data_IF_564537405828
#
_entry.id   IF_564537405828
#
_cell.length_a   1.000
_cell.length_b   1.000
_cell.length_c   1.000
_cell.angle_alpha   90.00
_cell.angle_beta   90.00
_cell.angle_gamma   90.00
#
_symmetry.space_group_name_H-M   'P 1'
#
loop_
_entity.id
_entity.type
_entity.pdbx_description
1 polymer ?
#
# COMPACT_ATOMS: atom_id res chain seq x y z
N UNK A 1 14.79 7.40 -11.07
CA UNK A 1 14.92 9.13 -11.63
C UNK A 1 15.09 10.02 -10.19
N UNK A 2 13.90 10.13 -9.31
CA UNK A 2 14.10 11.45 -8.31
C UNK A 2 14.87 11.25 -7.46
N UNK A 3 15.28 10.08 -6.95
CA UNK A 3 16.07 9.64 -5.68
C UNK A 3 17.54 9.50 -6.68
N UNK A 4 18.06 9.81 -7.68
CA UNK A 4 19.66 9.63 -8.60
C UNK A 4 19.56 8.44 -8.75
N UNK A 5 18.85 7.40 -8.69
CA UNK A 5 19.71 5.71 -8.37
C UNK A 5 19.61 5.53 -9.75
N UNK A 6 19.04 6.46 -10.99
CA UNK A 6 18.44 6.06 -12.49
C UNK A 6 18.51 7.38 -13.05
N UNK A 7 19.16 7.71 -14.28
CA UNK A 7 19.48 9.06 -15.08
C UNK A 7 18.25 8.64 -15.43
N UNK A 8 17.63 10.26 -16.18
CA UNK A 8 16.37 10.16 -16.55
C UNK A 8 16.95 10.47 -18.09
N UNK A 9 16.36 10.11 -19.15
CA UNK A 9 16.19 10.05 -20.47
C UNK A 9 15.94 11.58 -21.53
N UNK A 10 15.00 12.27 -20.36
CA UNK A 10 14.19 13.56 -20.88
C UNK A 10 13.45 13.80 -19.75
N UNK A 11 12.49 15.06 -20.05
CA UNK A 11 11.78 15.50 -19.40
C UNK A 11 12.37 16.22 -17.95
N UNK A 12 11.69 16.62 -17.40
CA UNK A 12 12.15 17.83 -16.14
C UNK A 12 11.14 17.13 -14.69
N UNK A 13 12.12 17.53 -14.03
CA UNK A 13 11.59 16.54 -12.86
C UNK A 13 11.64 17.76 -11.32
N UNK A 14 10.78 18.03 -10.62
CA UNK A 14 10.79 19.08 -10.08
C UNK A 14 10.48 18.68 -8.45
N UNK A 15 10.99 18.70 -7.20
CA UNK A 15 11.07 18.67 -5.67
C UNK A 15 10.41 19.90 -5.12
N UNK A 16 9.29 20.14 -5.12
CA UNK A 16 8.82 21.25 -4.24
C UNK A 16 9.21 22.45 -5.14
N UNK A 17 9.71 22.62 -6.33
CA UNK A 17 9.80 23.83 -7.23
C UNK A 17 11.47 23.43 -7.26
N UNK A 18 11.69 22.76 -6.75
CA UNK A 18 13.21 22.66 -7.04
C UNK A 18 14.00 22.05 -8.00
N UNK A 19 14.05 22.15 -9.45
CA UNK A 19 14.56 21.10 -10.45
C UNK A 19 16.06 19.81 -9.56
N UNK A 20 15.69 18.96 -10.18
CA UNK A 20 16.87 18.00 -9.59
C UNK A 20 18.20 17.87 -10.40
N UNK A 21 17.94 18.65 -11.64
CA UNK A 21 19.55 18.83 -12.22
C UNK A 21 19.94 20.27 -12.28
N UNK A 22 19.34 21.02 -11.90
CA UNK A 22 19.72 21.86 -11.10
C UNK A 22 20.22 22.82 -9.73
N UNK A 23 20.06 21.77 -9.08
CA UNK A 23 20.43 21.65 -7.77
C UNK A 23 19.77 20.12 -6.96
N UNK A 24 20.27 19.62 -7.05
CA UNK A 24 19.51 18.00 -6.65
C UNK A 24 20.16 17.86 -5.11
N UNK A 25 21.05 18.72 -4.32
CA UNK A 25 21.84 18.13 -3.05
C UNK A 25 20.42 19.37 -2.51
N UNK A 26 19.96 20.20 -2.85
CA UNK A 26 18.65 21.18 -2.00
C UNK A 26 17.39 20.18 -2.50
N UNK A 27 16.80 19.44 -3.58
CA UNK A 27 16.02 18.58 -3.75
C UNK A 27 15.86 17.41 -2.49
N UNK A 28 17.36 16.57 -2.63
CA UNK A 28 17.37 15.83 -1.54
C UNK A 28 17.04 15.84 -0.25
N UNK A 29 17.20 17.01 -0.28
CA UNK A 29 16.96 17.31 1.93
C UNK A 29 15.55 17.32 1.84
N UNK A 30 14.47 17.43 0.74
CA UNK A 30 13.02 17.29 0.90
C UNK A 30 12.83 15.82 0.84
N UNK A 31 13.60 15.05 0.47
CA UNK A 31 12.97 13.42 0.19
C UNK A 31 14.06 12.57 1.39
N UNK A 32 13.17 11.38 2.10
CA UNK A 32 13.08 10.55 2.27
C UNK A 32 12.83 9.18 1.62
N UNK A 33 13.97 8.14 1.75
CA UNK A 33 13.69 7.02 0.50
C UNK A 33 13.80 5.77 1.26
N UNK A 34 12.78 4.96 1.68
CA UNK A 34 13.01 3.47 1.66
C UNK A 34 13.00 2.51 0.65
N UNK A 35 14.22 1.92 0.70
CA UNK A 35 14.20 1.02 -0.49
C UNK A 35 14.09 -0.43 -0.39
N UNK A 36 13.30 -1.18 -1.51
CA UNK A 36 12.76 -3.01 -1.27
C UNK A 36 13.98 -3.77 -0.22
N UNK A 37 15.27 -3.51 -0.51
CA UNK A 37 16.27 -3.92 0.14
C UNK A 37 16.62 -3.24 1.34
N UNK A 38 17.50 -4.16 2.42
CA UNK A 38 18.08 -3.28 3.38
C UNK A 38 19.50 -2.63 3.33
N UNK A 39 19.38 -1.24 2.84
CA UNK A 39 20.95 -0.75 2.72
C UNK A 39 21.68 -0.20 3.41
N UNK A 40 21.86 -0.40 4.52
CA UNK A 40 22.67 -0.31 5.75
C UNK A 40 23.51 -0.62 6.48
N UNK A 41 24.52 -0.28 6.92
CA UNK A 41 25.51 -1.36 7.67
C UNK A 41 25.40 -2.58 8.34
N UNK A 42 24.98 -3.46 8.47
CA UNK A 42 23.91 -4.39 9.64
C UNK A 42 25.26 -4.62 10.53
N UNK A 43 26.16 -4.25 10.54
CA UNK A 43 27.52 -4.26 12.13
C UNK A 43 27.41 -3.10 12.79
N UNK A 44 26.97 -1.92 12.47
CA UNK A 44 26.15 -0.75 12.86
C UNK A 44 25.26 -0.86 13.75
N UNK A 45 25.58 -0.26 15.13
CA UNK A 45 24.61 -0.53 16.28
C UNK A 45 23.11 0.82 15.57
N UNK A 46 22.26 -0.06 16.02
CA UNK A 46 20.96 0.67 15.39
C UNK A 46 20.57 2.30 15.57
N UNK A 47 21.20 2.96 17.04
CA UNK A 47 21.52 4.57 17.16
C UNK A 47 22.25 5.07 16.51
N UNK A 48 23.27 4.49 15.68
CA UNK A 48 24.26 5.00 15.25
C UNK A 48 24.17 5.11 13.60
N UNK A 49 23.22 4.03 13.24
CA UNK A 49 22.85 4.13 11.94
C UNK A 49 21.95 5.60 11.56
N UNK A 50 21.29 5.98 12.82
CA UNK A 50 20.57 7.05 12.71
C UNK A 50 21.09 8.31 12.71
N UNK A 51 22.03 8.57 13.90
CA UNK A 51 22.64 9.34 13.84
C UNK A 51 23.47 10.11 12.78
N UNK A 52 23.98 8.92 12.13
CA UNK A 52 24.99 9.42 10.83
C UNK A 52 23.94 9.57 9.55
N UNK A 53 23.17 8.84 9.93
CA UNK A 53 22.08 9.50 8.29
C UNK A 53 21.88 10.70 9.13
N UNK A 54 21.87 11.42 9.79
CA UNK A 54 20.92 12.68 10.04
C UNK A 54 22.29 13.70 9.71
N UNK A 55 23.50 13.46 9.88
CA UNK A 55 24.56 13.92 9.95
C UNK A 55 25.19 14.42 8.24
N UNK A 56 24.71 13.35 7.46
CA UNK A 56 25.02 12.87 5.94
C UNK A 56 23.63 14.29 5.56
N UNK A 57 22.42 14.66 6.49
CA UNK A 57 21.93 15.76 6.14
C UNK A 57 21.92 16.82 6.41
N UNK A 58 23.32 17.11 7.21
CA UNK A 58 23.34 18.09 8.20
C UNK A 58 23.62 18.51 9.27
N UNK A 59 22.35 17.73 9.70
CA UNK A 59 21.79 17.62 11.47
C UNK A 59 23.05 17.50 12.20
N UNK A 60 22.99 19.02 13.18
CA UNK A 60 24.14 19.15 14.56
C UNK A 60 23.84 17.97 15.55
N UNK A 61 24.89 17.32 16.08
CA UNK A 61 24.74 16.72 16.77
C UNK A 61 23.88 16.30 17.98
N UNK A 62 23.06 17.19 18.47
CA UNK A 62 22.05 17.16 19.47
C UNK A 62 21.04 17.11 18.91
N UNK A 63 20.36 17.40 17.96
CA UNK A 63 19.54 17.51 17.26
C UNK A 63 18.97 15.78 16.40
N UNK A 64 20.57 15.47 16.17
CA UNK A 64 20.38 14.19 15.67
C UNK A 64 19.99 12.67 16.26
N UNK A 65 20.58 13.29 17.53
CA UNK A 65 20.32 12.26 18.92
C UNK A 65 18.72 12.41 19.03
N UNK A 66 18.00 13.67 19.32
CA UNK A 66 17.02 14.35 19.56
C UNK A 66 15.77 13.05 18.58
N UNK A 67 16.02 13.64 17.27
CA UNK A 67 15.20 12.76 16.58
C UNK A 67 15.56 11.28 16.09
N UNK A 68 16.93 10.86 15.92
CA UNK A 68 17.08 9.26 16.25
C UNK A 68 16.08 8.89 17.35
N UNK A 69 16.18 9.19 18.40
CA UNK A 69 15.39 8.63 19.89
C UNK A 69 13.83 8.65 19.40
N UNK A 70 13.27 9.89 19.22
CA UNK A 70 11.86 10.24 18.65
C UNK A 70 11.80 9.48 17.87
N UNK A 71 12.65 9.03 16.82
CA UNK A 71 12.11 7.66 15.74
C UNK A 71 12.24 6.42 15.92
N UNK A 72 12.80 6.14 16.41
CA UNK A 72 12.90 4.81 17.30
C UNK A 72 12.10 4.37 18.56
N UNK A 73 11.98 5.82 19.53
CA UNK A 73 10.31 4.84 20.30
C UNK A 73 9.63 4.94 19.35
N UNK A 74 9.06 5.55 18.40
CA UNK A 74 7.90 5.33 17.45
C UNK A 74 8.00 4.39 16.96
N UNK A 75 9.11 3.61 17.04
CA UNK A 75 9.05 2.38 16.10
C UNK A 75 9.79 1.42 16.73
N UNK A 76 9.30 1.26 18.11
CA UNK A 76 9.96 0.30 18.41
C UNK A 76 11.15 -0.25 19.11
N UNK A 77 11.65 0.31 18.35
CA UNK A 77 13.56 0.05 18.08
C UNK A 77 14.05 0.65 19.37
N UNK A 78 13.86 1.87 20.03
CA UNK A 78 14.41 2.56 21.14
C UNK A 78 15.64 1.32 22.17
N UNK A 79 14.91 0.08 22.61
CA UNK A 79 15.85 -0.78 23.53
C UNK A 79 16.41 -1.55 22.71
N UNK A 80 16.86 -1.49 21.43
CA UNK A 80 17.71 -2.33 20.87
C UNK A 80 18.27 -1.07 19.71
N UNK A 81 18.57 0.08 20.44
CA UNK A 81 19.60 1.17 19.85
C UNK A 81 21.05 0.87 20.06
N UNK A 82 21.80 0.28 20.60
CA UNK A 82 22.90 -0.54 21.20
C UNK A 82 23.62 -1.74 20.62
N UNK A 83 22.22 -2.48 19.70
CA UNK A 83 22.83 -3.49 19.49
C UNK A 83 22.90 -3.71 18.19
N UNK A 84 24.36 -4.19 17.49
CA UNK A 84 23.92 -4.61 16.26
C UNK A 84 22.63 -4.70 15.00
N UNK A 85 22.68 -3.95 13.92
CA UNK A 85 21.47 -3.94 13.36
C UNK A 85 21.26 -5.34 12.82
N UNK A 86 22.39 -6.41 12.47
CA UNK A 86 22.21 -7.79 11.89
C UNK A 86 21.37 -8.69 13.03
N UNK A 87 21.35 -8.19 14.53
CA UNK A 87 20.50 -9.03 15.27
C UNK A 87 18.80 -8.81 15.59
N UNK A 88 18.83 -7.58 14.25
CA UNK A 88 17.17 -7.38 14.39
C UNK A 88 16.60 -8.35 13.28
N UNK A 89 15.06 -8.76 13.84
CA UNK A 89 14.58 -9.23 12.84
C UNK A 89 14.32 -8.71 11.35
N UNK A 90 13.91 -9.18 10.57
CA UNK A 90 12.95 -8.63 9.03
C UNK A 90 12.12 -7.59 9.49
N UNK A 91 11.39 -7.51 10.22
CA UNK A 91 10.13 -6.52 10.49
C UNK A 91 11.08 -5.43 11.38
N UNK A 92 11.72 -5.57 12.12
CA UNK A 92 12.49 -4.22 12.80
C UNK A 92 13.35 -3.67 11.98
N UNK A 93 14.36 -4.62 11.02
CA UNK A 93 15.36 -4.18 10.06
C UNK A 93 13.73 -3.06 9.21
N UNK A 94 13.13 -3.42 8.62
CA UNK A 94 12.00 -2.39 7.77
C UNK A 94 11.97 -1.45 8.97
N UNK A 95 11.43 -1.36 9.82
CA UNK A 95 11.37 -0.18 10.77
C UNK A 95 12.29 0.62 11.00
N UNK A 96 13.33 -0.05 10.67
CA UNK A 96 14.70 1.09 10.82
C UNK A 96 15.20 1.52 9.68
N UNK A 97 14.60 1.06 8.52
CA UNK A 97 14.86 2.09 7.42
C UNK A 97 13.85 3.08 7.08
N UNK A 98 12.25 2.58 7.78
CA UNK A 98 11.32 4.21 8.07
C UNK A 98 12.15 4.80 9.00
N UNK A 99 12.49 4.46 10.46
CA UNK A 99 12.91 5.45 10.85
C UNK A 99 14.56 6.30 10.64
N UNK A 100 15.49 5.80 9.64
CA UNK A 100 16.30 6.60 8.87
C UNK A 100 15.38 7.26 7.67
N UNK A 101 14.83 6.95 7.04
CA UNK A 101 14.15 7.40 6.18
C UNK A 101 13.71 9.03 6.59
N UNK A 102 13.06 9.27 8.14
CA UNK A 102 12.45 10.12 8.41
C UNK A 102 13.03 10.74 9.71
N UNK A 103 14.71 10.35 9.60
CA UNK A 103 15.73 11.32 10.70
C UNK A 103 15.79 12.86 10.41
N UNK A 104 15.73 13.11 8.87
CA UNK A 104 15.56 14.36 8.58
C UNK A 104 14.76 15.64 8.58
N UNK A 105 13.09 14.61 8.70
CA UNK A 105 12.27 15.03 8.17
C UNK A 105 11.35 15.66 7.12
N UNK A 106 11.78 14.71 6.08
CA UNK A 106 11.56 15.32 4.90
C UNK A 106 9.95 15.38 4.94
N UNK A 107 9.99 16.23 3.45
CA UNK A 107 8.60 16.75 3.08
C UNK A 107 7.92 15.49 2.49
N UNK A 108 8.87 15.03 1.63
CA UNK A 108 8.07 13.96 0.46
C UNK A 108 9.25 12.32 1.23
N UNK A 109 8.04 11.07 1.53
CA UNK A 109 8.56 10.04 1.67
C UNK A 109 8.38 9.33 0.61
N UNK A 110 9.56 8.15 -0.14
CA UNK A 110 9.40 7.64 -0.84
C UNK A 110 9.22 6.26 -0.34
N UNK A 111 8.69 5.57 -0.64
CA UNK A 111 8.76 3.97 -0.54
C UNK A 111 8.42 2.97 -0.90
N UNK A 112 9.36 2.31 -0.95
CA UNK A 112 9.54 1.07 -2.38
C UNK A 112 9.05 -0.45 -1.60
N UNK A 113 7.56 -0.99 -1.64
CA UNK A 113 7.44 -2.23 -1.14
C UNK A 113 7.56 -2.16 0.74
N UNK A 114 6.87 -1.32 1.21
CA UNK A 114 7.18 -1.03 2.51
C UNK A 114 7.06 -2.06 3.49
N UNK A 115 5.71 -2.74 2.86
CA UNK A 115 5.88 -4.15 4.04
C UNK A 115 6.03 -5.42 3.14
N UNK A 116 6.70 -5.63 2.21
CA UNK A 116 7.13 -6.52 1.81
C UNK A 116 7.60 -7.50 2.85
N UNK A 117 6.80 -8.82 3.14
CA UNK A 117 7.24 -9.74 3.92
C UNK A 117 7.32 -9.53 5.55
N UNK A 118 6.50 -9.07 5.64
CA UNK A 118 6.15 -8.58 6.96
C UNK A 118 4.58 -9.09 7.46
N UNK A 119 4.58 -9.71 9.12
CA UNK A 119 3.66 -10.16 9.40
C UNK A 119 2.66 -8.90 9.47
N UNK A 120 1.20 -9.58 9.60
CA UNK A 120 -0.32 -9.06 9.65
C UNK A 120 -0.45 -7.84 10.37
N UNK A 121 0.55 -8.42 11.47
CA UNK A 121 0.21 -7.57 12.98
C UNK A 121 1.06 -6.05 12.62
N UNK A 122 2.06 -6.34 12.62
CA UNK A 122 3.32 -5.29 12.29
C UNK A 122 3.01 -4.68 10.81
N UNK A 123 2.40 -4.73 10.24
CA UNK A 123 2.01 -4.15 8.48
C UNK A 123 1.16 -3.13 9.15
N UNK A 124 0.11 -3.74 10.24
CA UNK A 124 -0.89 -2.68 10.29
C UNK A 124 -0.70 -1.40 11.25
N UNK A 125 0.24 -2.10 11.85
CA UNK A 125 1.05 -0.97 12.96
C UNK A 125 1.78 0.11 12.13
N UNK A 126 2.62 -0.28 11.01
CA UNK A 126 3.28 0.49 10.10
C UNK A 126 2.29 1.29 9.30
N UNK A 127 1.22 0.73 9.08
CA UNK A 127 0.17 1.70 8.38
C UNK A 127 -1.02 2.89 8.62
N UNK A 128 -0.85 2.26 10.27
CA UNK A 128 -0.92 3.09 11.24
C UNK A 128 -0.06 4.72 11.45
N UNK A 129 1.54 4.45 11.79
CA UNK A 129 2.44 5.00 11.79
C UNK A 129 2.73 5.97 10.33
N UNK A 130 2.53 5.39 8.95
CA UNK A 130 2.75 6.23 7.77
C UNK A 130 0.99 7.29 7.76
N UNK A 131 -0.08 6.76 8.27
CA UNK A 131 -1.09 7.59 7.99
C UNK A 131 -0.77 8.56 8.97
N UNK A 132 0.09 8.42 10.02
CA UNK A 132 -0.17 9.50 11.20
C UNK A 132 1.26 10.57 10.99
N UNK A 133 2.09 10.39 10.39
CA UNK A 133 3.43 10.98 9.14
C UNK A 133 2.42 11.74 7.87
N UNK A 134 1.88 11.00 7.40
CA UNK A 134 1.21 11.88 6.26
C UNK A 134 0.36 13.09 6.93
N UNK A 135 -0.66 12.79 7.55
CA UNK A 135 -1.41 13.14 8.49
C UNK A 135 -0.41 14.67 9.18
N UNK A 136 0.25 14.90 9.75
CA UNK A 136 1.67 15.45 10.03
C UNK A 136 2.30 16.43 8.64
N UNK A 137 1.86 16.26 7.46
CA UNK A 137 1.72 16.98 6.50
C UNK A 137 2.97 16.71 5.66
N UNK A 138 3.66 15.76 6.07
CA UNK A 138 4.57 14.43 5.36
C UNK A 138 3.93 13.98 3.52
N UNK A 139 4.30 14.21 2.79
CA UNK A 139 3.77 13.58 1.42
C UNK A 139 4.47 12.51 1.09
N UNK A 140 3.29 11.01 1.01
CA UNK A 140 3.60 9.89 1.28
C UNK A 140 3.65 8.96 -0.35
N UNK A 141 4.85 8.55 -0.84
CA UNK A 141 4.41 8.15 -2.70
C UNK A 141 5.14 6.56 -2.41
N UNK A 142 4.10 5.48 -2.28
CA UNK A 142 4.89 4.33 -2.11
C UNK A 142 4.14 3.41 -3.64
N UNK A 143 5.37 2.87 -3.53
CA UNK A 143 4.90 1.65 -4.20
C UNK A 143 4.75 0.01 -3.38
N UNK A 144 3.58 -0.58 -4.34
CA UNK A 144 2.94 -1.94 -3.83
C UNK A 144 2.38 -2.76 -4.87
N UNK A 145 2.27 -3.66 -4.54
CA UNK A 145 1.64 -4.89 -5.12
C UNK A 145 0.44 -5.60 -4.20
N UNK A 146 0.85 -4.89 -3.14
CA UNK A 146 -0.83 -5.46 -2.14
C UNK A 146 -1.66 -4.38 -2.39
N UNK A 147 -2.69 -4.89 -2.75
CA UNK A 147 -3.85 -3.61 -2.88
C UNK A 147 -4.92 -3.21 -1.75
N UNK A 148 -4.70 -4.35 -0.97
CA UNK A 148 -4.76 -3.89 0.32
C UNK A 148 -4.66 -2.90 1.07
N UNK A 149 -2.63 -2.55 0.72
CA UNK A 149 -1.97 -1.29 1.31
C UNK A 149 -2.44 -0.25 0.54
N UNK A 150 -2.37 0.00 -0.78
CA UNK A 150 -2.73 0.72 -1.78
C UNK A 150 -4.59 0.81 -0.91
N UNK A 151 -5.11 0.81 -1.04
CA UNK A 151 -6.74 0.69 -1.21
C UNK A 151 -6.65 1.33 0.79
N UNK A 152 -6.01 1.22 1.83
CA UNK A 152 -5.96 1.27 3.17
C UNK A 152 -5.31 3.03 3.05
N UNK A 153 -4.17 3.35 2.14
CA UNK A 153 -2.89 3.97 2.88
C UNK A 153 -3.09 5.42 1.97
N UNK A 154 -3.66 4.55 0.36
CA UNK A 154 -3.44 5.97 -0.54
C UNK A 154 -4.56 6.50 -0.98
N UNK A 155 -4.82 8.15 -1.19
CA UNK A 155 -5.66 8.78 -1.34
C UNK A 155 -5.79 8.73 -3.28
N UNK A 156 -4.74 8.78 -4.35
CA UNK A 156 -4.44 8.66 -5.11
C UNK A 156 -3.75 7.38 -5.54
N UNK A 157 -3.81 7.01 -6.85
CA UNK A 157 -3.17 5.39 -7.32
C UNK A 157 -3.08 5.77 -8.79
N UNK A 158 -1.73 5.58 -9.38
CA UNK A 158 -1.21 5.32 -10.63
C UNK A 158 -1.13 3.87 -10.80
N UNK A 159 -1.88 2.96 -11.52
CA UNK A 159 -1.28 1.95 -12.30
C UNK A 159 -0.20 1.95 -13.20
N UNK A 160 0.81 1.46 -13.69
CA UNK A 160 1.97 1.10 -14.33
C UNK A 160 2.17 0.07 -15.06
N UNK A 161 1.93 -0.37 -16.04
CA UNK A 161 2.11 -1.43 -16.84
C UNK A 161 3.15 -1.22 -17.84
N UNK A 162 4.12 -2.41 -18.44
CA UNK A 162 5.22 -2.16 -19.21
C UNK A 162 6.43 -0.34 -19.23
N UNK A 163 5.71 0.19 -18.01
CA UNK A 163 6.75 1.59 -18.29
C UNK A 163 5.47 2.51 -18.52
N UNK A 164 4.62 2.22 -18.57
CA UNK A 164 3.20 3.33 -18.58
C UNK A 164 2.32 3.58 -17.81
N UNK A 165 1.68 4.71 -17.66
CA UNK A 165 0.97 4.76 -16.86
C UNK A 165 -0.36 4.76 -17.61
N UNK A 166 -1.04 3.70 -16.93
CA UNK A 166 -2.67 3.08 -17.53
C UNK A 166 -3.63 3.66 -17.22
N UNK A 167 -3.83 3.86 -16.25
CA UNK A 167 -4.75 4.67 -14.81
C UNK A 167 -3.75 5.70 -13.95
N UNK A 168 -4.55 7.05 -13.59
CA UNK A 168 -3.69 7.57 -12.73
C UNK A 168 -5.29 8.56 -12.18
N UNK A 169 -5.53 8.39 -10.95
CA UNK A 169 -6.89 8.63 -10.51
C UNK A 169 -6.87 8.55 -9.32
N UNK A 170 -8.08 9.16 -8.59
CA UNK A 170 -8.24 9.16 -7.20
C UNK A 170 -8.87 7.37 -6.47
N UNK A 171 -8.49 7.25 -5.75
CA UNK A 171 -8.84 5.81 -5.18
C UNK A 171 -10.53 5.34 -5.03
N UNK A 172 -11.26 6.20 -4.25
CA UNK A 172 -12.42 6.51 -4.56
C UNK A 172 -13.21 6.29 -6.16
N UNK A 173 -12.50 7.16 -6.96
CA UNK A 173 -13.15 6.88 -8.64
C UNK A 173 -12.87 6.04 -8.81
N UNK A 174 -11.69 5.19 -8.81
CA UNK A 174 -11.13 3.87 -9.35
C UNK A 174 -12.31 2.42 -9.24
N UNK A 175 -12.10 3.22 -7.61
CA UNK A 175 -13.48 2.04 -6.77
C UNK A 175 -15.09 1.86 -7.48
N UNK A 176 -14.93 3.47 -7.98
CA UNK A 176 -16.36 3.38 -8.51
C UNK A 176 -16.45 2.80 -10.03
N UNK A 177 -15.39 2.69 -10.76
CA UNK A 177 -15.08 2.32 -12.33
C UNK A 177 -16.18 0.42 -11.81
N UNK A 178 -15.97 -0.10 -10.85
CA UNK A 178 -16.71 -1.61 -10.69
C UNK A 178 -17.88 -1.57 -10.92
N UNK A 179 -18.34 -1.85 -11.88
CA UNK A 179 -19.52 -1.94 -12.28
C UNK A 179 -20.39 -3.59 -11.27
N UNK A 180 -19.98 -4.51 -11.23
CA UNK A 180 -20.27 -5.33 -10.56
C UNK A 180 -19.38 -5.85 -9.34
N UNK A 181 -20.21 -6.80 -8.16
CA UNK A 181 -19.63 -6.82 -7.10
C UNK A 181 -19.95 -8.32 -6.85
N UNK A 182 -18.64 -8.82 -6.57
CA UNK A 182 -19.21 -10.45 -6.52
C UNK A 182 -19.39 -11.11 -5.44
N UNK A 183 -19.99 -11.14 -4.36
CA UNK A 183 -20.39 -11.53 -2.85
C UNK A 183 -19.71 -13.18 -3.19
N UNK A 184 -19.18 -13.40 -1.65
CA UNK A 184 -19.56 -15.06 -1.09
C UNK A 184 -20.67 -14.71 0.24
N UNK A 185 -21.62 -15.75 -0.09
CA UNK A 185 -22.58 -15.95 0.52
C UNK A 185 -22.50 -17.70 1.29
N UNK A 186 -22.46 -17.32 2.59
CA UNK A 186 -22.64 -18.68 3.22
C UNK A 186 -24.12 -18.76 3.86
N UNK A 187 -24.66 -19.52 3.37
CA UNK A 187 -26.35 -20.19 4.25
C UNK A 187 -26.27 -20.92 5.17
N UNK A 188 -27.68 -20.76 5.41
CA UNK A 188 -28.44 -22.10 6.68
C UNK A 188 -29.15 -23.23 5.96
N UNK A 189 -28.61 -24.50 6.04
CA UNK A 189 -29.14 -25.21 5.10
C UNK A 189 -28.21 -25.74 3.96
N UNK A 190 -29.09 -26.92 2.90
CA UNK A 190 -28.02 -26.81 1.51
C UNK A 190 -28.76 -26.27 0.65
N UNK A 191 -27.61 -25.64 -0.40
CA UNK A 191 -27.80 -25.61 -1.67
C UNK A 191 -28.06 -26.18 -2.77
N UNK A 192 -28.71 -26.41 -3.57
CA UNK A 192 -29.05 -27.25 -4.69
C UNK A 192 -27.91 -26.87 -5.94
N UNK A 193 -27.26 -27.82 -6.41
CA UNK A 193 -26.07 -27.94 -7.29
C UNK A 193 -26.69 -26.74 -8.36
N UNK A 194 -27.71 -26.97 -9.07
CA UNK A 194 -28.36 -26.53 -10.11
C UNK A 194 -28.89 -24.92 -9.97
N UNK A 195 -28.84 -24.35 -8.61
CA UNK A 195 -29.78 -23.25 -7.93
C UNK A 195 -28.97 -22.08 -8.57
N UNK A 196 -30.35 -21.44 -9.32
CA UNK A 196 -30.19 -19.84 -10.18
C UNK A 196 -31.23 -19.21 -9.21
N UNK A 197 -30.66 -17.89 -9.22
CA UNK A 197 -31.38 -16.96 -8.70
C UNK A 197 -31.62 -15.94 -10.25
N UNK A 198 -33.13 -15.14 -10.49
CA UNK A 198 -33.58 -14.69 -11.73
C UNK A 198 -32.87 -13.49 -11.41
N UNK A 199 -32.25 -12.75 -12.63
CA UNK A 199 -31.51 -11.39 -12.40
C UNK A 199 -30.20 -11.50 -12.00
N UNK A 200 -30.02 -12.88 -11.43
CA UNK A 200 -28.18 -12.37 -10.95
C UNK A 200 -27.56 -14.08 -11.27
N UNK A 201 -26.06 -13.37 -11.42
CA UNK A 201 -25.09 -14.19 -11.19
C UNK A 201 -24.86 -15.17 -10.50
N UNK A 202 -25.60 -16.53 -10.00
CA UNK A 202 -25.33 -16.79 -8.87
C UNK A 202 -24.25 -17.85 -9.33
N UNK A 203 -23.73 -18.75 -8.63
CA UNK A 203 -22.37 -19.76 -8.80
C UNK A 203 -22.76 -20.54 -7.27
N UNK A 204 -22.94 -21.71 -7.57
CA UNK A 204 -22.65 -22.86 -5.81
C UNK A 204 -21.07 -22.99 -6.16
N UNK A 205 -20.68 -22.86 -4.92
CA UNK A 205 -19.34 -23.41 -4.55
C UNK A 205 -19.45 -24.46 -3.69
N UNK A 206 -20.08 -24.60 -2.72
CA UNK A 206 -20.51 -25.93 -1.95
C UNK A 206 -21.64 -26.05 -1.36
N UNK A 207 -22.01 -26.65 -1.13
CA UNK A 207 -23.66 -27.14 -0.46
C UNK A 207 -23.63 -26.27 0.75
N UNK A 208 -23.47 -25.01 1.30
CA UNK A 208 -23.49 -24.37 2.07
C UNK A 208 -22.97 -22.80 1.44
N UNK A 209 -22.49 -22.57 0.60
CA UNK A 209 -21.90 -22.02 -0.15
C UNK A 209 -22.37 -21.13 -1.46
N UNK A 210 -22.55 -20.32 -1.35
CA UNK A 210 -22.97 -19.30 -3.11
C UNK A 210 -21.91 -18.25 -3.18
N UNK A 211 -21.44 -17.50 -4.55
CA UNK A 211 -21.16 -16.95 -5.25
C UNK A 211 -21.97 -15.86 -6.02
N UNK A 212 -22.40 -14.99 -5.61
CA UNK A 212 -23.46 -14.22 -6.30
C UNK A 212 -22.69 -12.91 -7.19
N UNK A 213 -22.79 -12.60 -8.24
CA UNK A 213 -22.66 -11.12 -8.53
C UNK A 213 -23.83 -10.35 -8.67
N UNK A 214 -23.41 -8.97 -8.89
CA UNK A 214 -24.41 -8.02 -8.22
C UNK A 214 -24.04 -6.81 -9.09
N UNK A 215 -25.05 -6.41 -9.73
CA UNK A 215 -24.66 -4.94 -10.52
C UNK A 215 -24.66 -3.86 -9.31
N UNK A 216 -23.29 -3.18 -8.93
CA UNK A 216 -23.27 -1.69 -8.17
C UNK A 216 -24.54 -1.38 -8.14
N UNK A 217 -25.55 -0.42 -8.80
CA UNK A 217 -26.75 -0.18 -8.64
C UNK A 217 -27.80 -0.79 -8.26
N UNK A 218 -27.68 -1.97 -8.32
CA UNK A 218 -28.46 -2.92 -7.49
C UNK A 218 -29.08 -2.92 -6.43
N UNK A 219 -29.89 -2.69 -5.77
CA UNK A 219 -29.86 -2.66 -3.69
C UNK A 219 -29.84 -4.36 -3.45
N UNK A 220 -29.03 -4.29 -2.60
CA UNK A 220 -28.87 -5.99 -2.27
C UNK A 220 -30.31 -6.63 -1.73
N UNK A 221 -30.72 -5.40 -1.10
CA UNK A 221 -32.25 -6.03 -1.16
C UNK A 221 -33.23 -6.62 -1.77
N UNK A 222 -33.57 -6.68 -2.82
CA UNK A 222 -33.70 -7.75 -3.75
C UNK A 222 -33.18 -9.28 -3.57
N UNK A 223 -31.88 -9.14 -3.71
CA UNK A 223 -31.56 -10.52 -3.76
C UNK A 223 -31.60 -11.21 -2.45
N UNK A 224 -31.95 -10.86 -1.17
CA UNK A 224 -32.00 -10.95 -0.16
C UNK A 224 -33.71 -11.51 -0.14
N UNK A 225 -34.12 -10.53 -0.64
CA UNK A 225 -36.01 -11.29 -0.91
C UNK A 225 -35.97 -12.31 -2.13
N UNK A 226 -35.08 -12.46 -2.56
CA UNK A 226 -35.10 -13.51 -3.57
C UNK A 226 -34.39 -14.73 -3.45
N UNK A 227 -33.51 -14.61 -2.56
CA UNK A 227 -33.19 -15.85 -1.49
C UNK A 227 -34.09 -16.19 -1.15
N UNK A 228 -34.57 -15.39 -0.51
CA UNK A 228 -36.04 -16.09 0.93
C UNK A 228 -37.08 -16.29 0.37
N UNK A 229 -37.29 -15.89 -0.37
CA UNK A 229 -38.51 -16.73 -1.44
C UNK A 229 -37.87 -18.00 -2.21
N UNK A 230 -36.89 -18.66 -2.03
CA UNK A 230 -36.54 -19.84 -2.32
C UNK A 230 -36.31 -20.77 -1.03
N UNK A 231 -36.28 -20.11 -0.10
CA UNK A 231 -35.70 -21.04 0.88
C UNK A 231 -34.64 -20.94 1.46
N UNK A 232 -33.63 -19.94 1.29
CA UNK A 232 -32.35 -19.78 1.25
C UNK A 232 -32.14 -18.82 1.98
N UNK A 233 -31.67 -18.85 3.34
CA UNK A 233 -31.50 -17.90 4.15
C UNK A 233 -30.03 -17.78 4.66
N UNK A 234 -29.23 -16.55 4.39
CA UNK A 234 -28.36 -16.24 4.53
C UNK A 234 -27.55 -15.73 5.75
N UNK A 235 -26.40 -16.44 6.61
CA UNK A 235 -25.47 -16.37 7.87
C UNK A 235 -24.76 -15.43 7.55
N UNK A 236 -23.79 -15.37 6.54
CA UNK A 236 -22.88 -14.22 6.49
C UNK A 236 -22.95 -13.77 5.18
N UNK A 237 -22.60 -12.57 4.98
CA UNK A 237 -21.78 -12.34 3.44
C UNK A 237 -20.55 -11.54 3.44
N UNK A 238 -19.86 -11.73 2.37
CA UNK A 238 -18.38 -10.67 2.53
C UNK A 238 -17.97 -11.06 1.00
N UNK A 239 -17.28 -10.07 0.82
CA UNK A 239 -17.03 -10.19 -0.97
C UNK A 239 -15.90 -11.12 -0.61
N UNK A 240 -15.99 -11.33 -2.26
CA UNK A 240 -15.21 -12.56 -2.53
C UNK A 240 -13.83 -12.15 -3.07
N UNK A 241 -13.27 -11.31 -3.64
CA UNK A 241 -12.27 -10.49 -3.63
C UNK A 241 -11.84 -9.21 -3.43
N UNK A 242 -10.66 -8.61 -2.87
CA UNK A 242 -10.49 -7.31 -2.83
C UNK A 242 -11.09 -6.66 -4.13
N UNK A 243 -11.74 -5.45 -4.10
CA UNK A 243 -12.33 -4.74 -5.34
C UNK A 243 -11.15 -3.93 -6.21
N UNK A 244 -9.91 -3.96 -5.52
CA UNK A 244 -9.09 -3.29 -6.29
C UNK A 244 -8.41 -4.46 -6.99
N UNK A 245 -8.46 -5.57 -6.66
CA UNK A 245 -7.58 -6.86 -7.15
C UNK A 245 -8.55 -7.30 -8.55
N UNK A 246 -10.19 -7.13 -8.64
CA UNK A 246 -10.89 -7.33 -9.97
C UNK A 246 -10.34 -6.84 -10.61
N UNK A 247 -10.72 -5.23 -10.73
CA UNK A 247 -10.27 -4.01 -11.18
C UNK A 247 -8.73 -3.86 -12.00
N UNK A 248 -7.57 -4.59 -11.20
CA UNK A 248 -6.74 -4.22 -11.38
C UNK A 248 -6.23 -5.71 -12.92
N UNK A 249 -6.70 -7.06 -12.68
CA UNK A 249 -6.73 -7.52 -13.73
C UNK A 249 -7.75 -6.87 -15.08
N UNK A 250 -9.05 -6.60 -14.65
CA UNK A 250 -9.73 -6.21 -16.16
C UNK A 250 -8.82 -4.83 -16.69
N UNK A 251 -8.23 -4.01 -15.75
CA UNK A 251 -7.41 -2.88 -16.47
C UNK A 251 -6.27 -3.39 -17.63
N UNK A 252 -5.56 -4.46 -16.50
CA UNK A 252 -4.37 -5.26 -17.16
C UNK A 252 -5.05 -5.88 -18.60
N UNK A 253 -6.04 -6.58 -18.67
CA UNK A 253 -6.84 -7.27 -19.89
C UNK A 253 -7.13 -5.96 -20.74
N UNK A 254 -7.65 -5.08 -20.66
CA UNK A 254 -7.92 -4.12 -21.27
C UNK A 254 -6.57 -3.53 -22.34
N UNK A 255 -5.46 -3.08 -21.77
CA UNK A 255 -4.47 -2.63 -22.04
C UNK A 255 -3.72 -3.75 -23.32
N UNK A 256 -3.70 -5.04 -22.86
CA UNK A 256 -2.85 -6.40 -23.74
C UNK A 256 -4.49 -6.10 -25.16
N UNK A 257 -5.77 -6.09 -24.82
CA UNK A 257 -6.34 -6.15 -25.64
C UNK A 257 -6.44 -5.03 -26.94
N UNK A 258 -5.96 -3.85 -26.37
CA UNK A 258 -5.75 -2.38 -27.03
C UNK A 258 -4.34 -2.15 -28.23
N UNK A 259 -3.27 -3.53 -27.55
CA UNK A 259 -2.34 -3.65 -28.21
C UNK A 259 -2.05 -4.54 -29.44
N UNK A 260 -3.54 -5.16 -29.28
CA UNK A 260 -3.55 -6.25 -30.47
C UNK A 260 -4.45 -5.73 -31.69
N UNK A 261 -5.04 -4.71 -31.32
CA UNK A 261 -5.99 -3.75 -32.56
C UNK A 261 -4.70 -2.82 -33.16
#
# INVERSE_FOLDING_TARGET
VICSLVQKTGGTVEVFGTDIDANFPLAKRNLGVVAQEFNFNHFEKVGDILVTQAGYYGLPLGLARERSRKYLERLDLWEKREEPARNLSGGMKRRLMIARALVHEPRLLILDEPTAGVDIELRRSMWGFLQEINAAGTTIILTTHYLEEAESLCRNIAIIDHGEIIENTSMKQLLRTLDRETFVLDVLGEVPADFTIEGYLARVVDAHTLEVTVDRHEALNGLFERLSAKGIAVSSMRNKANRLEELFVALLHRSKAGEAA
#
